data_IF_372005416905
#
_entry.id   IF_372005416905
#
_cell.length_a   1.000
_cell.length_b   1.000
_cell.length_c   1.000
_cell.angle_alpha   90.00
_cell.angle_beta   90.00
_cell.angle_gamma   90.00
#
_symmetry.space_group_name_H-M   'P 1'
#
loop_
_entity.id
_entity.type
_entity.pdbx_description
1 polymer ?
#
# COMPACT_ATOMS: atom_id res chain seq x y z
N UNK A 1 -4.83 -9.69 12.23
CA UNK A 1 -5.93 -8.90 12.81
C UNK A 1 -7.73 -9.71 13.24
N UNK A 2 -7.67 -10.88 13.28
CA UNK A 2 -8.75 -11.65 13.81
C UNK A 2 -8.66 -11.84 15.25
N UNK A 3 -7.28 -12.39 15.46
CA UNK A 3 -6.83 -12.49 16.80
C UNK A 3 -6.83 -11.40 17.57
N UNK A 4 -6.22 -9.87 16.74
CA UNK A 4 -6.84 -8.69 17.54
C UNK A 4 -8.11 -8.71 18.23
N UNK A 5 -9.43 -8.61 17.14
CA UNK A 5 -10.51 -8.72 17.72
C UNK A 5 -10.46 -9.38 18.34
N UNK A 6 -10.45 -10.91 18.34
CA UNK A 6 -10.80 -11.86 19.72
C UNK A 6 -10.05 -11.42 20.92
N UNK A 7 -8.95 -10.98 21.10
CA UNK A 7 -8.35 -10.50 22.49
C UNK A 7 -9.09 -9.33 22.84
N UNK A 8 -9.67 -8.43 21.69
CA UNK A 8 -10.38 -7.20 22.34
C UNK A 8 -11.85 -7.46 22.73
N UNK A 9 -12.71 -8.30 22.19
CA UNK A 9 -13.50 -8.71 22.73
C UNK A 9 -13.67 -9.59 24.08
N UNK A 10 -12.69 -10.52 24.26
CA UNK A 10 -12.57 -11.00 25.68
C UNK A 10 -12.06 -10.07 27.02
N UNK A 11 -11.52 -9.14 26.21
CA UNK A 11 -11.62 -7.90 27.31
C UNK A 11 -13.02 -7.05 27.72
N UNK A 12 -14.37 -7.70 26.82
CA UNK A 12 -15.62 -6.98 27.14
C UNK A 12 -15.55 -5.67 26.09
N UNK A 13 -14.41 -5.41 25.57
CA UNK A 13 -14.44 -4.05 24.69
C UNK A 13 -15.49 -4.66 23.37
N UNK A 14 -16.38 -3.71 23.24
CA UNK A 14 -17.83 -3.83 22.59
C UNK A 14 -17.55 -2.52 21.19
N UNK A 15 -16.59 -1.60 20.88
CA UNK A 15 -16.48 -0.54 20.20
C UNK A 15 -14.55 -0.57 20.35
N UNK A 16 -13.85 0.00 18.98
CA UNK A 16 -12.99 0.24 19.43
C UNK A 16 -12.55 1.45 18.51
N UNK A 17 -11.84 2.41 18.26
CA UNK A 17 -11.41 3.70 17.31
C UNK A 17 -10.64 3.53 17.05
N UNK A 18 -10.52 3.37 15.39
CA UNK A 18 -9.41 2.99 14.59
C UNK A 18 -8.95 3.90 13.46
N UNK A 19 -7.28 4.17 13.55
CA UNK A 19 -6.67 5.40 12.26
C UNK A 19 -7.49 4.81 10.89
N UNK A 20 -8.30 4.23 10.27
CA UNK A 20 -8.20 3.96 9.10
C UNK A 20 -8.84 5.22 8.14
N UNK A 21 -8.00 5.49 7.11
CA UNK A 21 -8.28 6.63 6.21
C UNK A 21 -6.88 7.76 6.70
N UNK A 22 -6.53 7.88 7.53
CA UNK A 22 -5.70 8.82 7.81
C UNK A 22 -4.15 8.71 6.61
N UNK A 23 -4.03 7.14 6.33
CA UNK A 23 -2.91 7.15 5.30
C UNK A 23 -3.64 7.77 3.58
N UNK A 24 -4.80 7.36 3.27
CA UNK A 24 -5.20 7.42 2.48
C UNK A 24 -6.00 9.25 2.10
N UNK A 25 -5.69 9.94 3.38
CA UNK A 25 -6.69 10.97 3.41
C UNK A 25 -4.98 11.76 3.23
N UNK A 26 -4.08 11.92 3.97
CA UNK A 26 -3.17 12.23 4.33
C UNK A 26 -1.27 11.95 3.84
N UNK A 27 -1.66 11.00 2.45
CA UNK A 27 -0.19 11.17 1.92
C UNK A 27 0.43 10.02 3.01
N UNK A 28 0.52 8.98 3.43
CA UNK A 28 0.63 8.31 4.66
C UNK A 28 1.50 7.36 3.71
N UNK A 29 1.31 6.69 2.34
CA UNK A 29 1.99 5.80 2.28
C UNK A 29 3.37 6.44 0.63
N UNK A 30 4.09 5.54 0.86
CA UNK A 30 5.54 5.95 0.08
C UNK A 30 5.10 5.87 -1.56
N UNK A 31 3.93 4.80 -2.11
CA UNK A 31 3.60 5.03 -3.37
C UNK A 31 3.20 6.55 -3.46
N UNK A 32 2.48 7.03 -2.84
CA UNK A 32 1.88 8.05 -2.89
C UNK A 32 2.94 9.30 -3.35
N UNK A 33 4.77 9.05 -2.77
CA UNK A 33 5.88 10.31 -2.78
C UNK A 33 5.66 10.52 -4.30
N UNK A 34 5.23 9.14 -4.90
CA UNK A 34 5.60 9.20 -6.69
C UNK A 34 4.63 10.50 -7.30
N UNK A 35 3.17 10.36 -6.97
CA UNK A 35 2.28 11.27 -7.44
C UNK A 35 2.60 12.92 -6.80
N UNK A 36 2.82 12.68 -5.80
CA UNK A 36 3.58 14.40 -5.05
C UNK A 36 4.75 14.78 -6.13
N UNK A 37 5.73 13.89 -6.34
CA UNK A 37 6.57 14.45 -7.59
C UNK A 37 6.56 14.47 -8.06
N UNK A 38 5.00 13.83 -8.98
CA UNK A 38 4.56 14.62 -10.64
C UNK A 38 3.89 16.00 -10.42
N UNK A 39 3.40 16.06 -8.93
CA UNK A 39 2.51 16.74 -8.82
C UNK A 39 3.19 18.09 -8.81
N UNK A 40 5.03 18.29 -8.49
CA UNK A 40 5.76 19.35 -7.30
C UNK A 40 6.66 20.26 -8.75
N UNK A 41 7.01 21.06 -8.87
CA UNK A 41 8.00 21.77 -9.06
C UNK A 41 9.67 21.51 -9.04
N UNK A 42 10.07 22.62 -9.34
CA UNK A 42 12.16 22.90 -9.46
C UNK A 42 12.00 22.53 -7.80
N UNK A 43 10.97 23.50 -6.88
CA UNK A 43 11.53 24.08 -5.12
C UNK A 43 11.39 22.95 -4.89
N UNK A 44 9.57 22.10 -4.88
CA UNK A 44 9.34 21.60 -4.17
C UNK A 44 9.75 20.08 -4.45
N UNK A 45 10.43 19.59 -5.51
CA UNK A 45 11.37 18.68 -5.82
C UNK A 45 12.36 18.03 -4.88
N UNK A 46 13.12 19.49 -4.32
CA UNK A 46 14.23 18.93 -3.29
C UNK A 46 13.60 18.69 -1.76
N UNK A 47 12.49 19.16 -1.35
CA UNK A 47 11.82 18.80 -0.32
C UNK A 47 11.52 17.33 -0.12
N UNK A 48 10.87 16.69 -1.58
CA UNK A 48 10.33 15.61 -1.71
C UNK A 48 11.38 14.44 -1.15
N UNK A 49 12.74 14.72 -2.63
CA UNK A 49 13.65 14.39 -2.14
C UNK A 49 14.11 13.65 -0.38
N UNK A 50 14.20 14.95 0.20
CA UNK A 50 14.71 14.38 1.76
C UNK A 50 13.67 14.18 2.12
N UNK A 51 12.21 13.92 2.00
CA UNK A 51 11.40 13.16 2.67
C UNK A 51 11.58 11.51 2.27
N UNK A 52 12.06 11.58 0.87
CA UNK A 52 12.22 10.00 0.11
C UNK A 52 13.75 9.31 1.03
N UNK A 53 14.50 10.50 0.78
CA UNK A 53 15.59 9.62 1.99
C UNK A 53 15.27 9.37 3.18
N UNK A 54 14.47 10.17 3.92
CA UNK A 54 14.62 9.86 6.17
C UNK A 54 13.41 8.62 5.83
N UNK A 55 12.35 8.01 4.66
CA UNK A 55 11.73 7.29 4.78
C UNK A 55 12.60 5.81 4.30
N UNK A 56 13.63 6.22 3.44
CA UNK A 56 14.18 4.83 3.28
C UNK A 56 15.44 4.65 4.23
N UNK A 57 15.80 5.43 5.00
CA UNK A 57 17.34 5.29 5.48
C UNK A 57 16.45 4.46 7.00
N UNK A 58 15.16 4.21 7.36
CA UNK A 58 14.94 3.41 7.92
C UNK A 58 14.52 1.59 7.53
N UNK A 59 13.63 1.25 8.40
CA UNK A 59 13.42 -0.05 8.19
C UNK A 59 13.23 -0.49 6.49
N UNK A 60 12.65 0.37 5.76
CA UNK A 60 12.48 0.29 4.04
C UNK A 60 13.48 0.59 3.46
N UNK A 61 15.07 0.79 4.05
CA UNK A 61 16.30 0.79 3.36
C UNK A 61 16.33 -0.44 1.95
N UNK A 62 15.89 -1.76 2.16
CA UNK A 62 15.77 -2.73 1.78
C UNK A 62 14.32 -3.08 0.38
N UNK A 63 13.70 -2.31 0.57
CA UNK A 63 12.34 -2.15 -0.42
C UNK A 63 12.93 -1.31 -1.02
N UNK A 64 12.99 -0.02 -0.98
CA UNK A 64 13.23 1.09 -1.71
C UNK A 64 14.86 1.41 -2.39
N UNK A 65 15.65 0.69 -2.62
CA UNK A 65 16.59 0.97 -2.99
C UNK A 65 17.59 2.00 -4.06
N UNK A 66 16.03 1.95 -5.28
CA UNK A 66 15.96 2.76 -6.64
C UNK A 66 14.89 3.50 -6.57
N UNK A 67 14.05 4.00 -5.37
CA UNK A 67 12.82 4.95 -5.50
C UNK A 67 13.66 6.23 -6.46
N UNK A 68 14.29 6.84 -5.92
CA UNK A 68 14.69 7.88 -6.77
C UNK A 68 15.10 7.95 -7.63
N UNK A 69 15.70 7.06 -8.78
CA UNK A 69 15.81 6.41 -9.85
C UNK A 69 14.14 6.42 -10.72
N UNK A 70 13.34 5.55 -9.62
CA UNK A 70 11.60 5.70 -10.35
C UNK A 70 10.89 6.62 -10.63
N UNK A 71 11.33 7.61 -9.39
CA UNK A 71 10.92 9.28 -9.44
C UNK A 71 11.39 9.85 -10.68
N UNK A 72 12.74 10.11 -11.04
CA UNK A 72 13.53 11.16 -11.68
C UNK A 72 12.87 10.50 -12.91
N UNK A 73 12.39 8.78 -13.45
CA UNK A 73 11.85 8.02 -14.53
C UNK A 73 10.64 8.54 -14.65
N UNK A 74 9.97 8.42 -13.77
CA UNK A 74 8.48 8.58 -13.96
C UNK A 74 8.16 10.43 -14.70
N UNK A 75 8.82 10.90 -13.41
CA UNK A 75 8.50 12.61 -14.41
C UNK A 75 9.31 13.30 -15.53
N UNK A 76 10.66 12.38 -15.92
CA UNK A 76 10.83 12.00 -17.26
C UNK A 76 9.80 12.04 -18.35
N UNK A 77 9.42 10.47 -18.09
CA UNK A 77 8.11 9.65 -18.78
C UNK A 77 7.23 10.53 -18.62
N UNK A 78 6.76 11.08 -18.13
CA UNK A 78 5.23 12.24 -18.04
C UNK A 78 5.38 13.69 -18.57
N UNK A 79 6.64 13.66 -18.29
CA UNK A 79 6.71 15.57 -19.76
C UNK A 79 6.96 14.54 -21.14
N UNK A 80 7.28 13.45 -21.31
CA UNK A 80 7.01 13.01 -22.82
C UNK A 80 5.38 13.45 -23.69
N UNK A 81 5.27 14.07 -24.68
CA UNK A 81 4.44 14.09 -25.40
C UNK A 81 3.04 12.53 -25.57
N UNK A 82 2.31 13.00 -24.79
CA UNK A 82 0.98 11.63 -24.87
C UNK A 82 0.95 10.73 -25.92
N UNK A 83 1.73 11.03 -27.30
CA UNK A 83 1.76 10.12 -28.29
C UNK A 83 3.27 9.51 -28.13
N UNK A 84 4.31 9.43 -27.35
CA UNK A 84 5.56 9.02 -27.17
C UNK A 84 4.75 8.14 -25.50
N UNK A 85 3.98 8.16 -25.01
CA UNK A 85 3.35 7.53 -24.24
C UNK A 85 2.83 6.43 -24.49
N UNK A 86 1.61 6.66 -25.52
CA UNK A 86 1.13 5.52 -26.52
C UNK A 86 2.22 4.30 -26.69
N UNK A 87 3.38 4.85 -27.75
CA UNK A 87 3.73 4.13 -28.45
C UNK A 87 5.00 2.99 -26.98
N UNK A 88 5.39 3.64 -25.92
CA UNK A 88 6.22 3.02 -24.58
C UNK A 88 4.78 2.05 -24.48
N UNK A 89 3.81 2.47 -24.00
CA UNK A 89 2.63 1.52 -23.15
C UNK A 89 2.73 0.59 -24.61
N UNK A 90 2.28 0.16 -25.69
CA UNK A 90 2.40 -0.07 -26.55
C UNK A 90 3.66 -1.56 -26.48
N UNK A 91 4.75 -1.16 -26.30
CA UNK A 91 5.86 -1.54 -27.09
C UNK A 91 6.09 -2.74 -25.64
N UNK A 92 5.24 -2.25 -24.51
CA UNK A 92 5.22 -3.08 -23.42
C UNK A 92 4.51 -3.99 -23.20
N UNK A 93 3.70 -3.62 -23.48
CA UNK A 93 2.29 -4.96 -24.21
C UNK A 93 2.74 -5.72 -25.59
N UNK A 94 3.74 -5.35 -26.08
CA UNK A 94 4.30 -6.69 -27.03
C UNK A 94 5.13 -7.60 -26.27
N UNK A 95 5.99 -7.10 -25.08
CA UNK A 95 6.85 -7.50 -24.60
C UNK A 95 6.50 -8.86 -23.13
N UNK A 96 5.09 -8.69 -23.29
CA UNK A 96 4.30 -9.41 -22.20
C UNK A 96 4.23 -9.57 -20.57
N UNK A 97 4.69 -7.77 -20.14
CA UNK A 97 4.52 -7.84 -18.52
C UNK A 97 3.27 -7.16 -18.28
N UNK A 98 2.59 -7.82 -17.70
CA UNK A 98 1.22 -7.58 -17.09
C UNK A 98 0.50 -6.72 -17.04
N UNK A 99 -0.09 -6.78 -18.09
CA UNK A 99 -1.13 -5.20 -18.65
C UNK A 99 -2.23 -5.28 -18.25
N UNK A 100 -3.32 -6.74 -17.86
CA UNK A 100 -4.33 -6.94 -17.19
C UNK A 100 -4.68 -6.13 -16.03
N UNK A 101 -3.60 -5.86 -15.29
CA UNK A 101 -4.32 -5.18 -14.08
C UNK A 101 -4.18 -3.58 -14.16
N UNK A 102 -3.15 -3.16 -14.66
CA UNK A 102 -2.95 -1.47 -15.76
C UNK A 102 -4.69 -1.47 -16.76
N UNK A 103 -4.71 -2.12 -17.34
CA UNK A 103 -6.34 -1.97 -18.25
C UNK A 103 -7.61 -2.41 -17.29
N UNK A 104 -7.46 -3.13 -16.50
CA UNK A 104 -8.71 -2.68 -15.55
C UNK A 104 -8.66 -1.51 -14.34
N UNK A 105 -7.74 -1.03 -13.97
CA UNK A 105 -7.26 0.15 -13.07
C UNK A 105 -7.96 1.40 -14.51
N UNK A 106 -7.53 1.36 -15.29
CA UNK A 106 -8.04 2.45 -16.75
C UNK A 106 -9.80 2.41 -17.01
N UNK A 107 -9.48 1.46 -16.76
CA UNK A 107 -11.34 0.92 -17.58
C UNK A 107 -12.15 1.23 -16.76
N UNK A 108 -11.98 0.58 -14.96
CA UNK A 108 -12.87 1.24 -14.03
C UNK A 108 -12.91 2.56 -13.60
N UNK A 109 -11.77 3.13 -13.45
CA UNK A 109 -11.82 4.49 -13.14
C UNK A 109 -12.56 5.30 -13.87
N UNK A 110 -13.74 5.40 -12.97
CA UNK A 110 -14.68 6.07 -13.26
C UNK A 110 -14.64 7.92 -13.60
N UNK A 111 -13.71 8.11 -14.14
CA UNK A 111 -12.98 9.96 -14.16
C UNK A 111 -13.80 10.72 -14.94
N UNK A 112 -15.28 10.17 -14.69
CA UNK A 112 -16.08 10.61 -15.48
C UNK A 112 -16.51 12.27 -14.57
N UNK A 113 -15.86 12.80 -13.49
CA UNK A 113 -16.85 13.39 -12.90
C UNK A 113 -15.33 14.64 -13.65
N UNK A 114 -16.01 15.66 -13.78
CA UNK A 114 -15.35 17.17 -14.52
C UNK A 114 -14.36 17.46 -13.46
N UNK A 115 -14.34 17.39 -12.31
CA UNK A 115 -13.72 17.95 -11.48
C UNK A 115 -12.24 16.97 -11.07
N UNK A 116 -12.52 15.72 -11.03
CA UNK A 116 -11.16 14.95 -11.02
C UNK A 116 -10.13 14.81 -12.15
N UNK A 117 -10.64 15.43 -13.18
CA UNK A 117 -9.52 16.22 -14.58
C UNK A 117 -8.75 17.26 -13.73
N UNK A 118 -9.14 17.82 -12.71
CA UNK A 118 -8.62 19.27 -12.25
C UNK A 118 -7.96 18.97 -11.53
N UNK A 119 -7.88 17.33 -10.53
CA UNK A 119 -6.76 17.53 -9.41
C UNK A 119 -5.26 17.32 -9.86
N UNK A 120 -4.64 17.55 -9.45
CA UNK A 120 -2.57 17.48 -9.45
C UNK A 120 -3.09 16.20 -8.80
N UNK A 121 -1.45 15.19 -9.69
CA UNK A 121 -1.56 14.15 -9.82
C UNK A 121 -1.68 13.42 -8.15
N UNK A 122 -1.44 14.33 -7.19
CA UNK A 122 -1.10 13.65 -5.71
C UNK A 122 -2.60 13.44 -5.41
N UNK A 123 -3.38 14.33 -5.72
CA UNK A 123 -4.65 14.50 -5.28
C UNK A 123 -5.68 13.49 -6.12
N UNK A 124 -5.41 12.92 -7.82
CA UNK A 124 -5.85 12.34 -7.94
C UNK A 124 -5.54 10.62 -7.31
N UNK A 125 -4.15 10.32 -6.95
CA UNK A 125 -4.07 9.05 -6.42
C UNK A 125 -4.72 8.71 -5.10
N UNK A 126 -4.53 9.87 -4.35
CA UNK A 126 -5.12 10.06 -2.54
C UNK A 126 -7.02 9.93 -2.96
N UNK A 127 -7.41 10.22 -4.40
CA UNK A 127 -9.03 9.79 -4.34
C UNK A 127 -9.22 8.57 -4.47
N UNK A 128 -8.33 7.98 -5.77
CA UNK A 128 -8.21 6.57 -6.25
C UNK A 128 -8.00 5.75 -4.30
N UNK A 129 -6.75 5.90 -3.87
CA UNK A 129 -6.72 4.72 -3.01
C UNK A 129 -7.83 4.87 -1.69
N UNK A 130 -8.01 6.19 -1.43
CA UNK A 130 -9.85 6.37 -0.73
C UNK A 130 -10.88 6.11 -1.30
N UNK A 131 -11.28 6.24 -2.31
CA UNK A 131 -12.72 5.47 -2.64
C UNK A 131 -12.76 4.44 -3.30
N UNK A 132 -11.37 4.06 -3.92
CA UNK A 132 -11.80 3.17 -5.03
C UNK A 132 -10.92 1.48 -4.75
N UNK A 133 -9.66 1.75 -4.60
CA UNK A 133 -8.53 0.98 -4.72
C UNK A 133 -8.23 0.21 -2.69
N UNK A 134 -7.73 1.17 -2.14
CA UNK A 134 -6.85 0.56 -0.78
C UNK A 134 -8.03 0.46 0.31
N UNK A 135 -8.47 1.58 0.67
CA UNK A 135 -9.11 1.94 1.52
C UNK A 135 -10.65 1.21 1.96
N UNK A 136 -11.78 0.95 0.66
CA UNK A 136 -12.49 -0.09 0.37
C UNK A 136 -12.15 -1.53 0.98
N UNK A 137 -11.01 -2.07 0.48
CA UNK A 137 -10.65 -3.31 1.16
C UNK A 137 -10.63 -3.82 2.00
N UNK A 138 -9.27 -2.57 2.86
CA UNK A 138 -9.09 -2.34 4.05
C UNK A 138 -10.42 -1.92 4.88
N UNK A 139 -11.32 -1.52 5.01
CA UNK A 139 -12.37 -1.67 5.29
C UNK A 139 -13.69 -2.63 5.54
N UNK A 140 -13.40 -3.04 4.40
CA UNK A 140 -14.14 -4.93 4.74
C UNK A 140 -13.74 -5.57 5.07
N UNK A 141 -12.42 -5.84 5.54
CA UNK A 141 -11.76 -6.47 5.80
C UNK A 141 -11.44 -6.27 7.42
N UNK A 142 -11.46 -5.01 7.51
CA UNK A 142 -11.47 -4.89 9.19
C UNK A 142 -12.87 -4.99 9.46
N UNK A 143 -14.01 -4.58 9.04
CA UNK A 143 -15.38 -4.58 9.59
C UNK A 143 -15.94 -6.35 9.58
N UNK A 144 -15.34 -7.24 8.43
CA UNK A 144 -15.09 -9.20 8.85
C UNK A 144 -14.85 -9.53 10.23
N UNK A 145 -13.21 -8.56 10.01
CA UNK A 145 -12.23 -9.35 11.43
C UNK A 145 -13.28 -8.90 12.77
N UNK A 146 -13.73 -7.79 13.14
CA UNK A 146 -14.31 -7.11 14.41
C UNK A 146 -15.76 -7.51 14.65
N UNK A 147 -16.51 -7.58 13.59
CA UNK A 147 -17.86 -8.41 13.45
C UNK A 147 -17.65 -9.88 13.76
N UNK A 148 -17.01 -10.66 13.20
CA UNK A 148 -16.58 -11.88 13.86
C UNK A 148 -16.28 -12.15 15.13
N UNK A 149 -15.73 -10.81 15.93
CA UNK A 149 -15.58 -11.33 17.59
C UNK A 149 -16.83 -10.36 17.77
N UNK A 150 -17.52 -9.84 17.48
CA UNK A 150 -18.67 -8.86 18.00
C UNK A 150 -18.09 -7.57 18.43
N UNK A 151 -17.07 -6.53 18.12
CA UNK A 151 -16.42 -6.05 18.28
C UNK A 151 -16.66 -4.62 17.35
N UNK A 152 -17.26 -3.33 16.89
CA UNK A 152 -17.95 -2.27 16.59
C UNK A 152 -16.18 -1.99 16.30
N UNK A 153 -16.30 -1.22 14.98
CA UNK A 153 -14.62 -0.41 14.58
C UNK A 153 -15.46 1.08 14.56
N UNK A 154 -15.37 2.50 14.70
CA UNK A 154 -15.32 3.73 14.47
C UNK A 154 -13.98 3.97 13.82
N UNK A 155 -14.38 5.10 12.63
CA UNK A 155 -13.24 5.52 11.85
C UNK A 155 -13.69 6.95 11.74
N UNK A 156 -12.77 8.09 12.70
CA UNK A 156 -12.89 9.03 12.53
C UNK A 156 -12.78 9.76 11.03
N UNK A 157 -11.57 9.31 11.23
CA UNK A 157 -10.87 9.91 9.53
C UNK A 157 -11.96 9.98 8.62
N UNK A 158 -12.86 8.86 8.50
CA UNK A 158 -13.65 8.62 7.29
C UNK A 158 -15.56 9.87 7.91
N UNK A 159 -15.07 10.76 8.49
CA UNK A 159 -16.25 11.82 8.81
C UNK A 159 -15.83 12.63 7.86
N UNK A 160 -17.17 12.52 6.75
CA UNK A 160 -17.45 13.96 5.77
C UNK A 160 -17.41 14.85 5.15
N UNK A 161 -17.20 15.51 6.72
CA UNK A 161 -16.57 17.06 6.87
C UNK A 161 -14.98 17.05 6.70
N UNK A 162 -14.39 15.85 7.33
CA UNK A 162 -12.77 15.96 7.31
C UNK A 162 -12.59 15.24 5.89
N UNK A 163 -12.95 14.84 5.21
CA UNK A 163 -12.95 14.26 4.00
C UNK A 163 -12.73 15.31 3.02
N UNK A 164 -13.55 16.08 2.92
CA UNK A 164 -14.49 16.72 1.95
C UNK A 164 -13.22 18.02 2.08
N UNK A 165 -13.03 18.62 3.41
CA UNK A 165 -12.00 19.39 3.56
C UNK A 165 -10.72 19.23 3.28
N UNK A 166 -10.30 18.32 3.32
CA UNK A 166 -8.69 17.25 3.13
C UNK A 166 -8.47 17.04 1.38
N UNK A 167 -9.16 16.76 0.65
CA UNK A 167 -10.16 16.98 -0.69
C UNK A 167 -9.60 18.68 -1.19
N UNK A 168 -10.23 19.25 -0.60
CA UNK A 168 -10.32 20.66 -0.76
C UNK A 168 -8.74 21.76 -0.34
N UNK A 169 -7.48 20.62 0.01
CA UNK A 169 -6.12 21.29 0.22
C UNK A 169 -5.13 21.13 -0.65
N UNK A 170 -4.75 22.15 -1.02
CA UNK A 170 -3.41 21.48 -2.03
C UNK A 170 -2.86 20.55 -1.71
N UNK A 171 -1.93 19.85 -2.43
CA UNK A 171 -1.20 18.21 -2.46
C UNK A 171 0.20 19.37 -1.24
N UNK A 172 0.71 20.46 -1.38
CA UNK A 172 1.64 20.63 -0.23
C UNK A 172 1.51 20.91 1.14
N UNK A 173 0.12 21.27 1.39
CA UNK A 173 -0.29 20.62 3.14
C UNK A 173 -0.50 19.33 3.49
N UNK A 174 -0.22 18.48 2.51
CA UNK A 174 -0.31 16.51 2.48
C UNK A 174 1.18 16.09 2.83
N UNK A 175 1.88 17.03 1.76
CA UNK A 175 3.45 16.42 1.44
C UNK A 175 4.33 17.85 1.80
N UNK A 176 5.17 17.73 2.42
CA UNK A 176 6.26 18.98 2.73
C UNK A 176 6.68 19.25 3.94
N UNK A 177 7.95 20.36 3.82
CA UNK A 177 8.56 20.12 5.01
C UNK A 177 9.07 19.47 5.73
N UNK A 178 9.55 18.53 4.79
CA UNK A 178 10.54 17.09 5.25
C UNK A 178 9.51 15.80 5.51
N UNK A 179 7.76 16.09 5.77
CA UNK A 179 7.31 15.10 6.21
C UNK A 179 6.11 15.20 5.25
N UNK A 180 5.58 13.45 5.34
CA UNK A 180 4.10 13.48 4.81
C UNK A 180 3.47 13.58 6.48
N UNK A 181 1.96 13.63 5.76
CA UNK A 181 0.75 14.05 6.81
C UNK A 181 1.13 15.46 7.14
N UNK A 182 1.84 16.01 6.76
CA UNK A 182 2.22 17.42 7.03
C UNK A 182 0.70 18.20 7.97
N UNK A 183 -0.26 18.54 7.48
CA UNK A 183 -0.95 19.21 8.14
C UNK A 183 -1.70 18.52 9.55
N UNK A 184 -1.97 16.74 9.43
CA UNK A 184 -2.09 16.76 10.41
C UNK A 184 -0.83 16.50 11.50
N UNK A 185 0.03 16.34 11.04
CA UNK A 185 1.41 16.93 12.25
C UNK A 185 1.72 18.33 13.10
N UNK A 186 0.74 19.03 11.97
CA UNK A 186 0.88 20.35 12.36
C UNK A 186 -0.51 20.57 13.18
N UNK A 187 -1.11 20.49 12.97
CA UNK A 187 -2.45 20.11 14.04
C UNK A 187 -2.44 20.06 15.19
N UNK A 188 -1.62 18.87 15.21
CA UNK A 188 -1.48 17.67 16.42
C UNK A 188 -0.11 18.57 17.61
N UNK A 189 0.30 19.58 17.12
CA UNK A 189 1.46 20.35 17.90
C UNK A 189 1.21 20.49 19.19
N UNK A 190 1.53 20.38 20.08
CA UNK A 190 1.66 20.51 21.26
C UNK A 190 0.58 19.05 22.29
N UNK A 191 0.02 18.50 20.96
CA UNK A 191 -1.11 17.71 21.46
C UNK A 191 -0.36 16.13 22.03
N UNK A 192 -0.01 15.85 20.79
CA UNK A 192 1.10 14.19 20.41
C UNK A 192 2.68 14.62 20.84
N UNK A 193 3.01 13.80 22.04
CA UNK A 193 4.49 13.92 22.07
C UNK A 193 5.32 14.16 20.74
N UNK A 194 6.29 14.57 20.79
CA UNK A 194 7.36 15.32 19.71
C UNK A 194 7.88 14.34 18.99
N UNK A 195 8.42 13.58 20.10
CA UNK A 195 9.24 12.30 19.07
C UNK A 195 7.89 11.36 18.15
N UNK A 196 6.91 11.59 18.54
CA UNK A 196 5.80 10.73 17.72
C UNK A 196 5.16 11.34 16.33
N UNK A 197 4.61 12.69 16.98
CA UNK A 197 5.05 13.88 15.92
C UNK A 197 6.11 13.96 15.01
N UNK A 198 6.81 14.19 15.30
CA UNK A 198 7.99 14.48 14.05
C UNK A 198 8.69 12.71 13.67
N UNK A 199 8.20 11.83 14.08
CA UNK A 199 8.90 10.48 13.80
C UNK A 199 8.73 10.11 12.02
N UNK A 200 9.72 10.05 11.17
CA UNK A 200 9.86 10.16 10.24
C UNK A 200 9.35 9.08 9.51
N UNK A 201 9.88 7.87 10.52
CA UNK A 201 9.47 6.45 10.19
C UNK A 201 8.37 5.78 9.73
N UNK A 202 8.45 5.31 8.93
CA UNK A 202 6.88 4.35 8.55
C UNK A 202 7.08 2.98 8.64
N UNK A 203 6.01 2.78 10.54
CA UNK A 203 6.09 1.57 10.57
C UNK A 203 4.69 0.97 10.38
N UNK A 204 5.45 -0.16 9.33
CA UNK A 204 4.22 -0.90 8.61
C UNK A 204 3.95 -2.09 9.32
N UNK A 205 2.68 -2.74 9.54
CA UNK A 205 1.99 -4.13 9.80
C UNK A 205 2.73 -5.31 8.96
N UNK A 206 3.54 -5.71 9.11
CA UNK A 206 4.30 -6.80 7.65
C UNK A 206 4.22 -7.82 8.57
N UNK A 207 3.70 -9.03 8.27
CA UNK A 207 3.77 -10.66 8.86
C UNK A 207 5.27 -11.10 7.96
N UNK A 208 5.97 -11.71 9.19
CA UNK A 208 7.31 -12.09 8.15
C UNK A 208 7.69 -13.64 7.79
N UNK A 209 6.33 -13.67 6.76
CA UNK A 209 6.44 -14.59 5.85
C UNK A 209 7.47 -15.28 5.61
N UNK A 210 8.57 -14.75 5.06
CA UNK A 210 9.92 -15.86 5.03
C UNK A 210 10.74 -16.06 6.35
N UNK A 211 10.54 -15.92 7.27
CA UNK A 211 11.08 -16.11 8.86
C UNK A 211 9.73 -17.55 8.61
N UNK A 212 8.79 -17.40 8.46
CA UNK A 212 7.48 -18.48 8.71
C UNK A 212 7.70 -19.70 7.59
N UNK A 213 7.91 -19.33 6.79
CA UNK A 213 8.01 -20.34 5.25
C UNK A 213 9.68 -20.95 5.74
N UNK A 214 10.47 -20.57 6.31
CA UNK A 214 11.78 -21.61 6.36
C UNK A 214 12.01 -21.65 7.86
N UNK A 215 10.81 -21.75 9.04
CA UNK A 215 10.89 -22.13 10.19
C UNK A 215 9.19 -22.90 10.36
N UNK A 216 8.05 -22.26 10.96
CA UNK A 216 7.15 -23.18 11.63
C UNK A 216 6.28 -23.46 10.48
N UNK A 217 6.10 -22.84 9.71
CA UNK A 217 4.65 -23.64 8.54
C UNK A 217 6.04 -23.99 6.95
N UNK A 218 6.98 -24.31 7.18
CA UNK A 218 7.64 -25.38 6.81
C UNK A 218 7.58 -26.58 5.78
N UNK A 219 7.23 -27.26 7.14
CA UNK A 219 6.82 -28.61 6.60
C UNK A 219 5.30 -28.48 6.15
N UNK A 220 4.34 -27.65 6.80
CA UNK A 220 3.36 -27.67 6.14
C UNK A 220 2.95 -27.32 4.62
N UNK A 221 3.81 -26.24 4.11
CA UNK A 221 3.90 -25.94 2.90
C UNK A 221 4.63 -27.01 2.02
N UNK A 222 5.36 -27.82 2.72
CA UNK A 222 6.70 -28.46 1.70
C UNK A 222 5.00 -30.18 1.47
N UNK A 223 4.49 -29.87 2.54
CA UNK A 223 3.59 -31.29 2.45
C UNK A 223 2.69 -30.55 1.54
N UNK A 224 2.03 -29.71 0.82
CA UNK A 224 1.23 -28.88 0.27
C UNK A 224 1.62 -28.92 -0.84
N UNK A 225 2.69 -28.38 -1.14
CA UNK A 225 3.57 -27.95 -2.56
C UNK A 225 3.88 -29.50 -2.71
N UNK A 226 4.05 -30.17 -2.57
CA UNK A 226 4.46 -31.71 -2.84
C UNK A 226 3.07 -32.49 -3.17
N UNK A 227 2.29 -31.87 -3.18
CA UNK A 227 0.95 -32.51 -3.74
C UNK A 227 0.53 -32.05 -5.44
N UNK A 228 -0.01 -33.60 -5.23
CA UNK A 228 -0.34 -33.54 -7.01
C UNK A 228 -1.46 -32.48 -7.66
N UNK A 229 -1.73 -32.01 -6.61
CA UNK A 229 -3.29 -31.08 -6.79
C UNK A 229 -2.20 -29.77 -7.14
N UNK A 230 -1.03 -29.66 -6.60
CA UNK A 230 -0.60 -28.14 -6.98
C UNK A 230 0.06 -27.69 -8.53
N UNK A 231 0.16 -26.85 -9.37
CA UNK A 231 0.93 -26.56 -10.43
C UNK A 231 2.54 -26.51 -10.07
N UNK A 232 3.49 -27.45 -10.80
CA UNK A 232 4.25 -27.23 -11.04
C UNK A 232 5.16 -25.54 -10.90
N UNK A 233 4.45 -24.88 -11.18
CA UNK A 233 5.17 -23.64 -11.26
C UNK A 233 5.38 -22.97 -9.70
N UNK A 234 4.35 -23.15 -8.48
CA UNK A 234 4.10 -22.79 -6.85
C UNK A 234 5.21 -23.89 -6.79
N UNK A 235 5.53 -25.08 -6.92
CA UNK A 235 6.80 -26.13 -6.52
C UNK A 235 8.13 -25.29 -6.85
N UNK A 236 7.77 -24.67 -8.50
CA UNK A 236 9.50 -24.06 -8.88
C UNK A 236 10.09 -22.96 -7.60
N UNK A 237 9.08 -22.11 -7.32
CA UNK A 237 8.95 -21.02 -6.88
C UNK A 237 9.47 -21.18 -5.45
N UNK A 238 8.47 -22.20 -4.37
CA UNK A 238 9.14 -22.62 -3.38
C UNK A 238 10.51 -23.90 -3.18
N UNK A 239 11.11 -24.01 -4.57
CA UNK A 239 12.10 -24.76 -4.06
C UNK A 239 13.42 -23.55 -4.58
N UNK A 240 12.74 -22.80 -5.42
CA UNK A 240 13.77 -21.44 -5.40
C UNK A 240 13.93 -20.41 -4.17
N UNK A 241 12.84 -20.71 -3.57
CA UNK A 241 12.75 -20.14 -1.86
C UNK A 241 13.47 -20.80 -1.04
N UNK A 242 13.09 -22.12 -0.78
CA UNK A 242 14.33 -22.92 -0.41
C UNK A 242 15.76 -22.58 -0.28
N UNK A 243 15.90 -22.52 -1.35
CA UNK A 243 17.62 -22.18 -1.96
C UNK A 243 17.97 -20.70 -1.51
N UNK A 244 17.39 -19.76 -1.02
CA UNK A 244 18.00 -18.52 -0.49
C UNK A 244 18.57 -18.92 1.24
N UNK A 245 19.73 -18.54 1.07
CA UNK A 245 20.36 -18.60 2.46
C UNK A 245 19.62 -17.36 3.66
N UNK A 246 19.57 -16.18 2.99
CA UNK A 246 18.77 -15.24 3.98
C UNK A 246 17.71 -14.75 2.85
N UNK A 247 16.68 -14.97 3.31
CA UNK A 247 15.28 -14.69 2.58
C UNK A 247 15.01 -13.33 3.21
N UNK A 248 14.50 -12.25 2.26
CA UNK A 248 13.88 -11.12 2.85
C UNK A 248 12.26 -11.13 2.88
N UNK A 249 11.71 -10.35 3.42
CA UNK A 249 10.19 -9.74 2.73
C UNK A 249 9.46 -10.32 1.69
N UNK A 250 10.54 -9.42 0.84
CA UNK A 250 9.88 -10.21 -0.78
C UNK A 250 9.88 -11.31 -1.02
N UNK A 251 10.92 -12.21 -0.52
CA UNK A 251 10.81 -13.33 -1.19
C UNK A 251 9.95 -14.26 -0.54
N UNK A 252 9.81 -13.96 0.73
CA UNK A 252 8.44 -14.53 1.17
C UNK A 252 7.10 -14.27 0.56
N UNK A 253 6.73 -13.20 0.33
CA UNK A 253 5.53 -12.15 0.07
C UNK A 253 5.68 -12.96 -1.82
N UNK A 254 6.50 -13.18 -2.55
CA UNK A 254 6.38 -14.19 -3.82
C UNK A 254 5.95 -15.39 -3.34
N UNK A 255 6.07 -16.24 -2.29
CA UNK A 255 6.18 -17.53 -2.45
C UNK A 255 4.47 -17.43 -1.85
N UNK A 256 3.95 -16.50 -0.89
CA UNK A 256 2.75 -16.17 -0.58
C UNK A 256 1.81 -16.08 -2.19
N UNK A 257 1.86 -15.02 -2.63
CA UNK A 257 1.59 -14.72 -3.71
C UNK A 257 0.83 -15.70 -5.33
N UNK A 258 2.21 -16.88 -4.99
CA UNK A 258 1.58 -18.17 -5.73
C UNK A 258 0.66 -19.06 -4.93
N UNK A 259 1.17 -19.19 -3.76
CA UNK A 259 0.67 -20.27 -2.97
C UNK A 259 -0.95 -19.59 -2.11
N UNK A 260 -1.21 -18.58 -2.30
CA UNK A 260 -2.91 -17.71 -2.00
C UNK A 260 -4.05 -18.38 -2.99
N UNK A 261 -4.10 -18.60 -4.14
CA UNK A 261 -5.28 -19.67 -4.80
C UNK A 261 -5.58 -20.13 -4.56
N UNK A 262 -4.14 -21.51 -4.08
CA UNK A 262 -4.88 -22.58 -3.84
C UNK A 262 -5.27 -22.62 -2.28
N UNK A 263 -4.94 -22.21 -1.64
CA UNK A 263 -5.13 -22.40 -0.06
C UNK A 263 -6.68 -21.83 0.11
N UNK A 264 -7.10 -20.16 -0.79
CA UNK A 264 -7.96 -20.08 -1.14
C UNK A 264 -9.26 -21.19 -1.45
N UNK A 265 -8.72 -22.06 -2.59
CA UNK A 265 -9.46 -22.83 -3.30
C UNK A 265 -9.91 -24.37 -2.30
N UNK A 266 -8.60 -24.42 -1.73
CA UNK A 266 -9.28 -25.62 -0.52
C UNK A 266 -9.98 -24.96 0.51
N UNK A 267 -9.47 -24.10 1.18
CA UNK A 267 -10.70 -23.65 2.28
C UNK A 267 -11.91 -23.57 1.59
N UNK A 268 -12.22 -23.25 0.73
CA UNK A 268 -13.52 -23.14 0.24
C UNK A 268 -14.15 -24.38 -0.44
N UNK A 269 -13.21 -24.96 -1.46
CA UNK A 269 -14.26 -26.06 -1.91
C UNK A 269 -13.96 -27.76 -1.99
N UNK A 270 -12.47 -27.72 -0.69
CA UNK A 270 -12.07 -28.77 -0.61
C UNK A 270 -12.22 -29.03 1.07
N UNK A 271 -13.50 -29.97 1.40
CA UNK A 271 -13.30 -30.62 2.99
C UNK A 271 -12.41 -31.15 3.24
#
# INVERSE_FOLDING_TARGET
MLATYRAISNYGIKVTLDGHGADELFSGYSSTLESAFLSSNSKETGELVSIIDSITSGQYKKFNGNLKINYFKKRFISSLKPQLMKSIIFLKTLIGKDMEFAKYRIENNDGSHPQFKKLDPLSKNLYEIFHITTLPTLLRNYDRYSMANGVEVRMPFMDHRLVTYTFSLPWTSKVGGTYTKRIMRDALKGILPEQIRTRRDKIGWTAPMHEWFKGPLKNEIEIMVSSNSMPKKVEEVWKKFQKIKNPNYMDGHKVWEFLMPYLWKKALFED
#
